data_IF_510476513741
#
_entry.id   IF_510476513741
#
_cell.length_a   1.000
_cell.length_b   1.000
_cell.length_c   1.000
_cell.angle_alpha   90.00
_cell.angle_beta   90.00
_cell.angle_gamma   90.00
#
_symmetry.space_group_name_H-M   'P 1'
#
loop_
_entity.id
_entity.type
_entity.pdbx_description
1 polymer ?
#
# COMPACT_ATOMS: atom_id res chain seq x y z
N UNK A 1 -71.73 27.74 -3.34
CA UNK A 1 -73.27 27.20 -4.61
C UNK A 1 -71.86 26.01 -4.93
N UNK A 2 -72.45 24.64 -4.83
CA UNK A 2 -73.26 23.46 -5.08
C UNK A 2 -72.45 22.94 -6.10
N UNK A 3 -72.08 21.40 -6.31
CA UNK A 3 -72.79 20.13 -5.52
C UNK A 3 -71.70 19.30 -5.53
N UNK A 4 -71.14 18.11 -4.27
CA UNK A 4 -72.23 17.33 -3.85
C UNK A 4 -72.77 16.22 -4.21
N UNK A 5 -72.25 14.60 -3.68
CA UNK A 5 -73.17 13.45 -3.29
C UNK A 5 -71.88 12.25 -4.30
N UNK A 6 -71.45 11.20 -4.06
CA UNK A 6 -72.02 10.49 -2.81
C UNK A 6 -71.04 8.97 -2.26
N UNK A 7 -70.80 9.20 -0.77
CA UNK A 7 -71.16 8.04 0.03
C UNK A 7 -71.27 6.95 -0.80
N UNK A 8 -70.33 5.58 -0.48
CA UNK A 8 -70.94 4.95 0.95
C UNK A 8 -69.85 3.88 1.19
N UNK A 9 -69.73 3.64 2.98
CA UNK A 9 -68.97 2.79 3.71
C UNK A 9 -68.83 0.95 3.26
N UNK A 10 -68.33 0.61 3.22
CA UNK A 10 -68.06 -0.79 4.09
C UNK A 10 -66.91 -1.37 4.28
N UNK A 11 -66.64 -1.67 6.30
CA UNK A 11 -65.82 -2.02 6.33
C UNK A 11 -65.51 -3.94 6.30
N UNK A 12 -63.73 -4.53 6.28
CA UNK A 12 -63.94 -5.33 6.31
C UNK A 12 -62.51 -5.89 6.56
N UNK A 13 -62.11 -6.80 7.88
CA UNK A 13 -60.96 -6.83 8.16
C UNK A 13 -60.16 -8.03 7.43
N UNK A 14 -58.83 -8.43 7.32
CA UNK A 14 -58.34 -9.40 6.84
C UNK A 14 -56.55 -9.23 6.62
N UNK A 15 -55.97 -10.07 7.68
CA UNK A 15 -54.62 -10.72 7.31
C UNK A 15 -53.58 -10.39 6.59
N UNK A 16 -52.74 -9.73 8.03
CA UNK A 16 -51.45 -9.77 8.17
C UNK A 16 -50.84 -10.97 7.50
N UNK A 17 -50.71 -12.27 6.64
CA UNK A 17 -49.21 -12.76 6.54
C UNK A 17 -48.22 -12.63 6.44
N UNK A 18 -47.93 -13.03 7.50
CA UNK A 18 -46.26 -13.27 7.79
C UNK A 18 -45.67 -14.24 6.60
N UNK A 19 -44.34 -13.43 5.90
CA UNK A 19 -43.62 -14.49 5.27
C UNK A 19 -42.29 -14.44 5.48
N UNK A 20 -41.77 -15.06 6.21
CA UNK A 20 -40.99 -15.99 6.12
C UNK A 20 -39.57 -15.49 5.64
N UNK A 21 -38.82 -14.73 6.65
CA UNK A 21 -37.08 -14.75 7.22
C UNK A 21 -36.58 -15.97 6.35
N UNK A 22 -36.20 -16.61 5.32
CA UNK A 22 -35.62 -17.39 4.57
C UNK A 22 -34.10 -16.77 5.19
N UNK A 23 -33.57 -17.69 6.25
CA UNK A 23 -32.30 -17.86 6.55
C UNK A 23 -31.13 -18.97 6.23
N UNK A 24 -30.79 -18.64 5.02
CA UNK A 24 -29.95 -19.55 4.15
C UNK A 24 -28.87 -20.16 5.31
N UNK A 25 -28.90 -20.80 5.84
CA UNK A 25 -27.84 -21.68 6.75
C UNK A 25 -26.85 -21.60 5.54
N UNK A 26 -25.50 -20.88 6.05
CA UNK A 26 -24.24 -20.90 5.18
C UNK A 26 -23.42 -22.35 6.00
N UNK A 27 -24.47 -23.62 5.49
CA UNK A 27 -23.25 -24.54 6.29
C UNK A 27 -22.22 -25.13 5.41
N UNK A 28 -21.01 -24.08 5.34
CA UNK A 28 -19.97 -24.25 4.43
C UNK A 28 -18.80 -23.48 5.20
N UNK A 29 -18.38 -22.90 6.64
CA UNK A 29 -17.59 -22.33 7.38
C UNK A 29 -16.30 -22.90 7.63
N UNK A 30 -17.04 -24.26 8.47
CA UNK A 30 -16.15 -24.80 9.13
C UNK A 30 -14.50 -25.40 8.75
N UNK A 31 -15.26 -26.03 7.43
CA UNK A 31 -14.04 -27.19 6.91
C UNK A 31 -13.63 -26.13 5.43
N UNK A 32 -13.49 -25.11 4.94
CA UNK A 32 -12.92 -23.99 4.51
C UNK A 32 -12.39 -23.41 4.93
N UNK A 33 -12.72 -22.63 6.15
CA UNK A 33 -11.80 -21.93 7.21
C UNK A 33 -10.53 -22.80 7.83
N UNK A 34 -10.75 -24.42 8.21
CA UNK A 34 -9.73 -25.30 8.41
C UNK A 34 -8.90 -25.01 6.95
N UNK A 35 -8.91 -25.18 5.87
CA UNK A 35 -8.37 -25.63 4.72
C UNK A 35 -7.93 -23.84 4.53
N UNK A 36 -8.01 -23.55 4.26
CA UNK A 36 -7.46 -21.97 4.52
C UNK A 36 -6.28 -21.45 5.45
N UNK A 37 -6.69 -21.78 6.50
CA UNK A 37 -5.43 -21.58 7.66
C UNK A 37 -4.20 -22.66 7.14
N UNK A 38 -4.65 -23.25 6.77
CA UNK A 38 -3.19 -24.71 6.37
C UNK A 38 -2.26 -23.48 5.30
N UNK A 39 -2.94 -23.25 4.62
CA UNK A 39 -2.05 -21.90 3.76
C UNK A 39 -1.07 -20.90 4.49
N UNK A 40 -1.76 -20.66 5.56
CA UNK A 40 -0.73 -19.86 5.97
C UNK A 40 0.32 -20.15 7.36
N UNK A 41 0.41 -21.38 7.41
CA UNK A 41 1.32 -22.08 7.93
C UNK A 41 2.73 -22.15 7.36
N UNK A 42 2.93 -21.95 6.40
CA UNK A 42 3.80 -21.86 5.49
C UNK A 42 4.64 -20.44 5.41
N UNK A 43 3.94 -19.57 6.05
CA UNK A 43 4.27 -18.27 5.83
C UNK A 43 5.63 -18.24 6.65
N UNK A 44 6.60 -17.24 6.05
CA UNK A 44 8.10 -16.87 6.50
C UNK A 44 8.55 -15.15 7.09
N UNK A 45 7.59 -14.96 6.38
CA UNK A 45 7.86 -13.61 6.50
C UNK A 45 6.95 -12.67 6.64
N UNK A 46 6.56 -11.78 7.65
CA UNK A 46 5.39 -10.72 7.33
C UNK A 46 6.02 -9.57 6.74
N UNK A 47 5.54 -8.64 6.02
CA UNK A 47 6.10 -8.08 5.35
C UNK A 47 5.31 -6.84 5.54
N UNK A 48 5.79 -5.45 5.39
CA UNK A 48 5.85 -4.22 5.91
C UNK A 48 6.53 -3.09 4.80
N UNK A 49 5.52 -2.16 4.48
CA UNK A 49 6.33 -1.05 3.90
C UNK A 49 6.43 0.41 4.58
N UNK A 50 7.35 0.77 4.47
CA UNK A 50 7.67 2.35 4.83
C UNK A 50 8.16 3.43 3.72
N UNK A 51 8.18 4.54 3.85
CA UNK A 51 9.03 5.55 3.10
C UNK A 51 8.13 6.96 3.28
N UNK A 52 7.70 7.25 1.98
CA UNK A 52 7.18 8.74 1.46
C UNK A 52 6.11 8.45 0.61
N UNK A 53 5.01 9.15 1.12
CA UNK A 53 4.03 9.52 0.10
C UNK A 53 4.80 9.71 -1.51
N UNK A 54 4.31 9.19 -2.58
CA UNK A 54 4.71 8.99 -4.09
C UNK A 54 5.85 8.76 -4.57
N UNK A 55 6.57 7.96 -3.45
CA UNK A 55 7.92 7.14 -3.94
C UNK A 55 7.84 6.00 -4.72
N UNK A 56 6.23 5.13 -5.44
CA UNK A 56 6.57 4.56 -6.19
C UNK A 56 5.95 2.81 -5.37
N UNK A 57 5.70 3.32 -4.31
CA UNK A 57 5.28 1.88 -3.10
C UNK A 57 4.12 1.23 -4.00
N UNK A 58 2.66 1.16 -4.71
CA UNK A 58 2.31 0.33 -5.54
C UNK A 58 2.60 -0.20 -6.01
N UNK A 59 3.83 0.45 -7.37
CA UNK A 59 4.15 -0.28 -7.96
C UNK A 59 4.63 -1.55 -7.38
N UNK A 60 6.17 -1.16 -7.00
CA UNK A 60 7.06 -2.54 -6.00
C UNK A 60 5.95 -3.54 -5.15
N UNK A 61 5.12 -3.24 -4.51
CA UNK A 61 3.94 -4.23 -3.51
C UNK A 61 3.30 -4.87 -5.27
N UNK A 62 2.85 -4.19 -6.39
CA UNK A 62 2.26 -5.08 -7.13
C UNK A 62 3.20 -5.94 -7.65
N UNK A 63 4.14 -5.50 -8.10
CA UNK A 63 5.51 -6.79 -8.57
C UNK A 63 5.62 -7.68 -7.73
N UNK A 64 5.64 -7.43 -6.33
CA UNK A 64 5.77 -8.59 -5.33
C UNK A 64 4.47 -9.62 -5.43
N UNK A 65 3.43 -8.62 -5.23
CA UNK A 65 2.25 -9.96 -5.13
C UNK A 65 2.05 -10.16 -6.69
N UNK A 66 2.81 -10.04 -7.79
CA UNK A 66 2.65 -11.17 -9.00
C UNK A 66 3.26 -12.17 -8.64
N UNK A 67 4.23 -12.63 -7.50
CA UNK A 67 4.81 -13.69 -6.77
C UNK A 67 4.40 -14.78 -6.97
N UNK A 68 4.14 -15.80 -7.14
CA UNK A 68 3.54 -17.28 -7.18
C UNK A 68 3.51 -17.53 -5.11
N UNK A 69 4.23 -16.87 -4.87
CA UNK A 69 4.72 -17.29 -3.06
C UNK A 69 4.42 -16.18 -2.08
N UNK A 70 4.01 -15.09 -2.60
CA UNK A 70 3.82 -13.95 -2.03
C UNK A 70 2.34 -12.86 -2.25
N UNK A 71 2.14 -12.52 -0.73
CA UNK A 71 0.84 -11.86 -1.20
C UNK A 71 0.63 -10.83 -0.71
N UNK A 72 0.61 -9.60 -1.35
CA UNK A 72 0.84 -8.04 -0.74
C UNK A 72 -0.38 -7.24 -0.40
N UNK A 73 -1.13 -6.99 0.26
CA UNK A 73 -2.29 -6.10 0.56
C UNK A 73 -1.76 -4.70 0.17
N UNK A 74 -2.76 -4.21 -0.39
CA UNK A 74 -3.03 -3.10 -0.92
C UNK A 74 -3.64 -1.76 -0.20
N UNK A 75 -2.95 -1.09 0.64
CA UNK A 75 -3.39 0.11 1.26
C UNK A 75 -4.43 -0.71 2.25
N UNK A 76 -4.49 -1.33 2.96
CA UNK A 76 -4.88 -2.30 4.15
C UNK A 76 -5.16 -1.77 5.72
N UNK A 77 -3.94 -1.00 6.16
CA UNK A 77 -3.54 -0.30 7.10
C UNK A 77 -3.71 -1.12 8.45
N UNK A 78 -2.67 -1.88 8.47
CA UNK A 78 -2.86 -3.49 9.62
C UNK A 78 -2.67 -2.40 10.96
N UNK A 79 -2.20 -1.60 11.22
CA UNK A 79 -2.03 -0.67 12.57
C UNK A 79 -3.48 -0.47 13.02
N UNK A 80 -4.29 0.74 12.10
CA UNK A 80 -5.09 0.73 12.32
C UNK A 80 -6.44 -0.09 12.47
N UNK A 81 -5.96 -0.87 11.67
CA UNK A 81 -7.39 -2.51 11.79
C UNK A 81 -7.07 -3.05 13.15
N UNK A 82 -5.86 -3.57 13.81
CA UNK A 82 -5.27 -4.07 14.25
C UNK A 82 -6.07 -3.70 16.17
N UNK A 83 -5.72 -2.40 15.98
CA UNK A 83 -6.42 -1.71 17.26
C UNK A 83 -8.07 -1.89 17.32
N UNK A 84 -8.52 -1.86 16.08
CA UNK A 84 -10.33 -1.78 16.15
C UNK A 84 -10.79 -3.22 16.37
N UNK A 85 -9.84 -4.24 16.43
CA UNK A 85 -10.28 -5.62 16.60
C UNK A 85 -10.44 -6.01 17.37
N UNK A 86 -11.13 -7.02 17.42
CA UNK A 86 -12.04 -8.18 19.13
C UNK A 86 -10.27 -8.67 19.25
N UNK A 87 -10.62 -8.48 20.66
CA UNK A 87 -9.36 -9.61 20.81
C UNK A 87 -9.23 -11.13 20.33
N UNK A 88 -10.44 -11.65 19.89
CA UNK A 88 -10.45 -12.91 19.30
C UNK A 88 -10.03 -12.92 17.74
N UNK A 89 -9.84 -11.71 16.82
CA UNK A 89 -9.72 -11.68 15.87
C UNK A 89 -8.42 -11.00 15.81
N UNK A 90 -7.05 -10.98 16.81
CA UNK A 90 -6.41 -10.51 17.01
C UNK A 90 -5.38 -11.91 16.97
N UNK A 91 -5.05 -12.47 16.04
CA UNK A 91 -4.20 -13.79 15.65
C UNK A 91 -3.81 -13.59 14.59
N UNK A 92 -3.08 -14.35 14.00
CA UNK A 92 -2.21 -14.34 12.94
C UNK A 92 -3.06 -15.10 11.60
N UNK A 93 -3.75 -15.95 11.89
CA UNK A 93 -4.67 -16.49 11.06
C UNK A 93 -5.95 -15.42 10.21
N UNK A 94 -6.29 -14.54 11.60
CA UNK A 94 -7.34 -13.59 10.93
C UNK A 94 -6.59 -12.23 10.10
N UNK A 95 -5.23 -12.32 10.95
CA UNK A 95 -4.96 -10.96 9.75
C UNK A 95 -4.35 -11.70 8.90
N UNK A 96 -3.71 -12.75 8.32
CA UNK A 96 -3.28 -12.83 6.80
C UNK A 96 -4.62 -13.55 6.12
N UNK A 97 -5.68 -13.64 6.53
CA UNK A 97 -6.97 -13.60 5.51
C UNK A 97 -7.28 -12.73 5.32
N UNK A 98 -7.45 -11.37 6.16
CA UNK A 98 -7.70 -10.02 6.03
C UNK A 98 -6.81 -9.40 4.56
N UNK A 99 -5.81 -9.67 4.90
CA UNK A 99 -4.68 -9.08 3.80
C UNK A 99 -5.02 -9.91 2.30
N UNK A 100 -4.97 -11.06 2.48
CA UNK A 100 -5.68 -12.36 1.36
C UNK A 100 -6.54 -11.27 0.78
N UNK A 101 -7.81 -11.47 1.23
CA UNK A 101 -8.77 -10.65 0.32
C UNK A 101 -8.62 -9.54 0.61
N UNK A 102 -8.19 -8.69 0.94
CA UNK A 102 -7.57 -7.33 0.32
C UNK A 102 -7.02 -7.35 -0.69
N UNK A 103 -5.84 -7.84 -0.76
CA UNK A 103 -4.99 -8.13 -2.16
C UNK A 103 -5.93 -8.88 -3.18
N UNK A 104 -6.59 -9.96 -3.02
CA UNK A 104 -6.86 -10.48 -4.21
C UNK A 104 -8.30 -9.67 -4.80
N UNK A 105 -9.21 -8.67 -3.87
CA UNK A 105 -10.14 -7.60 -4.23
C UNK A 105 -9.23 -6.35 -5.03
N UNK A 106 -8.14 -6.34 -4.41
CA UNK A 106 -7.32 -5.48 -5.40
C UNK A 106 -6.49 -5.85 -7.08
N UNK A 107 -6.44 -6.76 -6.94
CA UNK A 107 -6.30 -7.12 -8.25
C UNK A 107 -7.20 -7.84 -8.80
N UNK A 108 -9.01 -7.97 -8.69
CA UNK A 108 -9.68 -8.40 -9.32
C UNK A 108 -10.44 -6.91 -9.72
N UNK A 109 -10.90 -6.30 -8.84
CA UNK A 109 -11.67 -4.88 -9.11
C UNK A 109 -11.31 -3.56 -8.63
N UNK A 110 -9.88 -3.54 -7.49
CA UNK A 110 -9.52 -2.24 -6.86
C UNK A 110 -8.27 -1.41 -8.10
N UNK A 111 -7.45 -0.88 -6.92
CA UNK A 111 -6.73 0.29 -8.21
C UNK A 111 -5.50 -0.29 -8.67
N UNK A 112 -4.97 -1.70 -8.54
CA UNK A 112 -4.27 -2.93 -9.38
C UNK A 112 -4.56 -3.53 -10.23
N UNK A 113 -6.31 -3.62 -10.56
CA UNK A 113 -6.77 -4.43 -11.41
C UNK A 113 -6.61 -3.90 -12.77
N UNK A 114 -6.23 -4.96 -13.75
CA UNK A 114 -6.34 -4.81 -15.21
C UNK A 114 -7.51 -3.91 -15.38
N UNK A 115 -8.47 -4.27 -15.36
CA UNK A 115 -9.71 -3.58 -15.72
C UNK A 115 -10.25 -1.97 -15.23
N UNK A 116 -9.44 -1.74 -14.12
CA UNK A 116 -9.89 -0.38 -13.74
C UNK A 116 -8.79 0.62 -14.74
N UNK A 117 -9.13 1.84 -15.01
CA UNK A 117 -8.50 2.78 -15.47
C UNK A 117 -8.33 3.63 -14.53
N UNK A 118 -6.72 3.69 -14.13
CA UNK A 118 -6.38 4.62 -13.38
C UNK A 118 -5.13 5.58 -14.13
N UNK A 119 -4.35 6.15 -13.95
CA UNK A 119 -3.02 7.27 -14.28
C UNK A 119 -1.98 6.04 -14.68
N UNK A 120 -2.16 5.08 -13.90
CA UNK A 120 -1.09 4.26 -14.15
C UNK A 120 -1.73 2.61 -13.56
N UNK A 121 -1.11 1.65 -14.47
CA UNK A 121 -1.34 0.54 -14.36
C UNK A 121 -0.65 -0.08 -13.92
N UNK A 122 -1.00 -1.05 -13.25
CA UNK A 122 -0.10 -1.43 -11.75
C UNK A 122 -0.53 -3.33 -12.38
N UNK A 123 -1.13 -3.69 -12.86
CA UNK A 123 -1.19 -5.25 -12.92
C UNK A 123 -0.35 -5.47 -13.91
N UNK A 124 0.47 -6.85 -13.38
CA UNK A 124 1.26 -7.64 -14.03
C UNK A 124 0.72 -8.92 -14.83
N UNK A 125 0.56 -8.86 -16.01
CA UNK A 125 -0.48 -10.03 -16.53
C UNK A 125 0.17 -11.05 -16.94
N UNK A 126 -0.27 -12.47 -16.67
CA UNK A 126 0.15 -13.81 -16.50
C UNK A 126 0.80 -14.18 -15.00
N UNK A 127 0.86 -13.33 -14.24
CA UNK A 127 1.34 -13.58 -13.27
C UNK A 127 0.18 -13.74 -11.87
N UNK A 128 0.83 -13.98 -10.60
CA UNK A 128 0.13 -14.08 -9.35
C UNK A 128 -0.82 -13.25 -8.76
N UNK A 129 -0.85 -11.80 -9.07
CA UNK A 129 -1.38 -10.85 -8.56
C UNK A 129 -2.38 -11.32 -8.00
N UNK A 130 -3.02 -11.26 -6.14
CA UNK A 130 -3.97 -11.25 -5.63
C UNK A 130 -4.27 -13.03 -5.47
N UNK A 131 -3.37 -13.68 -5.98
CA UNK A 131 -3.29 -15.00 -5.99
C UNK A 131 -2.26 -15.85 -5.46
N UNK A 132 -1.44 -17.30 -5.11
CA UNK A 132 -1.15 -17.42 -5.20
C UNK A 132 -1.06 -19.15 -5.74
N UNK A 133 0.13 -19.95 -5.66
CA UNK A 133 0.85 -21.18 -5.84
C UNK A 133 0.87 -22.30 -4.73
N UNK A 134 -0.20 -22.78 -4.75
CA UNK A 134 -0.28 -24.04 -3.63
C UNK A 134 0.30 -23.06 -2.02
N UNK A 135 1.21 -22.33 -1.80
CA UNK A 135 1.67 -21.78 -0.58
C UNK A 135 1.90 -20.52 -0.32
N UNK A 136 1.64 -19.76 0.90
CA UNK A 136 2.13 -18.43 0.74
C UNK A 136 3.33 -18.35 1.91
N UNK A 137 4.84 -17.80 1.46
CA UNK A 137 5.89 -17.71 1.56
C UNK A 137 6.05 -16.17 2.93
N UNK A 138 5.43 -15.27 1.39
CA UNK A 138 5.60 -14.14 2.36
C UNK A 138 4.22 -13.18 1.84
N UNK A 139 3.78 -12.59 3.40
CA UNK A 139 2.13 -12.01 3.26
C UNK A 139 2.25 -10.40 4.17
N UNK A 140 1.76 -9.50 4.20
CA UNK A 140 1.92 -8.43 4.65
C UNK A 140 1.19 -7.19 3.62
N UNK A 141 1.54 -6.27 3.87
CA UNK A 141 0.59 -4.79 3.80
C UNK A 141 1.62 -3.61 3.52
N UNK A 142 1.32 -3.23 2.25
CA UNK A 142 1.74 -1.96 1.66
C UNK A 142 0.68 -0.54 2.05
N UNK A 143 1.14 -0.29 3.34
CA UNK A 143 0.85 1.26 3.41
C UNK A 143 2.12 2.53 3.91
N UNK A 144 3.10 2.32 2.87
CA UNK A 144 4.17 2.80 3.05
C UNK A 144 4.29 4.43 4.21
N UNK A 145 3.87 5.76 3.35
CA UNK A 145 3.66 6.66 3.71
C UNK A 145 3.33 6.44 5.15
N UNK A 146 2.04 6.22 5.43
CA UNK A 146 1.08 6.32 6.62
C UNK A 146 1.45 5.62 7.55
N UNK A 147 2.35 4.07 7.17
CA UNK A 147 2.69 3.35 8.17
C UNK A 147 4.13 4.04 9.08
N UNK A 148 4.71 4.54 7.92
CA UNK A 148 6.00 5.79 8.81
C UNK A 148 5.07 6.42 9.57
N UNK A 149 4.58 7.69 9.01
CA UNK A 149 3.79 8.51 10.02
C UNK A 149 3.01 8.07 11.47
N UNK A 150 1.97 6.66 10.79
CA UNK A 150 1.44 6.07 12.06
C UNK A 150 3.19 5.51 13.51
N UNK A 151 3.56 5.65 12.69
CA UNK A 151 5.26 4.65 14.20
C UNK A 151 5.83 5.41 14.63
N UNK A 152 5.78 6.76 13.96
CA UNK A 152 5.76 8.52 15.52
C UNK A 152 4.77 8.06 16.96
N UNK A 153 3.52 7.63 16.91
CA UNK A 153 3.12 7.04 18.11
C UNK A 153 3.01 6.16 19.14
N UNK A 154 3.09 6.07 19.79
CA UNK A 154 3.70 5.25 21.15
C UNK A 154 2.38 3.86 21.16
N UNK A 155 1.00 4.35 21.03
CA UNK A 155 0.03 3.63 21.22
C UNK A 155 0.55 2.47 19.74
N UNK A 156 0.95 3.01 18.36
CA UNK A 156 0.94 2.35 16.89
C UNK A 156 1.98 1.52 17.48
N UNK A 157 3.79 2.19 18.11
CA UNK A 157 4.66 1.29 18.27
C UNK A 157 4.14 0.13 19.08
N UNK A 158 3.05 0.23 20.49
CA UNK A 158 2.77 -1.22 21.12
C UNK A 158 2.20 -1.74 20.24
N UNK A 159 0.84 -1.81 19.22
CA UNK A 159 0.29 -2.30 17.97
C UNK A 159 1.42 -3.09 17.34
N UNK A 160 2.66 -2.48 16.77
CA UNK A 160 3.51 -2.79 16.30
C UNK A 160 4.35 -4.45 17.30
N UNK A 161 4.70 -4.08 18.73
CA UNK A 161 4.91 -4.92 19.45
C UNK A 161 3.85 -6.19 19.49
N UNK A 162 2.96 -5.99 19.51
CA UNK A 162 1.71 -6.89 19.93
C UNK A 162 1.53 -7.62 19.10
N UNK A 163 1.51 -7.19 17.43
CA UNK A 163 1.82 -7.45 16.54
C UNK A 163 2.91 -8.71 16.04
N UNK A 164 3.61 -8.11 16.13
CA UNK A 164 5.34 -8.98 16.57
C UNK A 164 5.24 -10.02 17.37
N UNK A 165 4.08 -9.98 18.22
CA UNK A 165 4.28 -11.10 18.93
C UNK A 165 3.23 -12.44 18.86
N UNK A 166 2.23 -11.78 18.58
CA UNK A 166 1.73 -12.50 17.60
C UNK A 166 1.73 -13.87 16.79
N UNK A 167 3.07 -12.75 15.73
CA UNK A 167 3.54 -13.57 14.43
C UNK A 167 4.40 -14.15 14.46
N UNK A 168 4.96 -14.69 16.29
CA UNK A 168 6.83 -15.39 16.32
C UNK A 168 6.19 -17.03 15.91
N UNK A 169 7.17 -17.72 15.43
CA UNK A 169 8.43 -16.90 15.11
C UNK A 169 8.70 -16.21 13.92
N UNK A 170 7.86 -16.10 12.69
CA UNK A 170 7.69 -15.17 11.69
C UNK A 170 8.23 -14.10 11.47
N UNK A 171 9.40 -13.75 11.32
CA UNK A 171 10.04 -12.40 11.25
C UNK A 171 9.68 -11.39 10.41
N UNK A 172 9.13 -9.62 10.84
CA UNK A 172 8.92 -8.97 10.20
C UNK A 172 9.90 -8.17 9.77
N UNK A 173 9.53 -7.67 8.26
CA UNK A 173 10.60 -7.50 7.80
C UNK A 173 10.15 -5.93 6.69
N UNK A 174 10.97 -4.96 6.42
CA UNK A 174 10.16 -3.43 5.84
C UNK A 174 10.85 -3.43 4.47
N UNK A 175 9.97 -2.79 3.47
CA UNK A 175 10.62 -2.26 2.50
C UNK A 175 10.81 -0.73 2.29
N UNK A 176 11.54 -0.21 2.05
CA UNK A 176 11.49 1.48 2.46
C UNK A 176 12.01 1.77 1.04
N UNK A 177 10.47 1.88 0.31
CA UNK A 177 10.78 2.15 -0.95
C UNK A 177 10.73 4.48 -1.10
N UNK A 178 12.03 4.50 -1.71
CA UNK A 178 12.54 5.69 -1.91
C UNK A 178 13.21 6.40 -3.40
N UNK A 179 12.13 7.75 -3.66
CA UNK A 179 12.51 8.17 -5.17
C UNK A 179 13.61 9.46 -4.88
N UNK A 180 13.51 10.03 -5.67
CA UNK A 180 13.98 11.06 -5.84
C UNK A 180 13.40 12.24 -4.87
N UNK A 181 14.25 12.84 -3.80
CA UNK A 181 13.23 13.53 -2.82
C UNK A 181 12.39 14.82 -3.46
N UNK A 182 12.93 15.52 -4.35
CA UNK A 182 12.47 16.56 -4.86
C UNK A 182 11.48 16.43 -5.52
N UNK A 183 11.41 15.32 -6.35
CA UNK A 183 10.29 14.85 -6.82
C UNK A 183 8.90 14.05 -6.17
N UNK A 184 9.59 13.53 -4.93
CA UNK A 184 8.04 13.01 -4.39
C UNK A 184 7.87 14.82 -3.54
N UNK A 185 8.32 15.47 -3.03
CA UNK A 185 8.26 16.89 -2.44
C UNK A 185 7.25 17.76 -3.48
N UNK A 186 7.34 17.58 -4.48
CA UNK A 186 7.11 18.65 -5.69
C UNK A 186 5.12 17.71 -5.99
N UNK A 187 5.38 16.08 -6.18
CA UNK A 187 4.32 15.55 -6.09
C UNK A 187 3.55 15.31 -4.72
N UNK A 188 3.76 15.80 -4.33
CA UNK A 188 2.85 15.81 -2.44
C UNK A 188 2.50 17.40 -2.75
N UNK A 189 2.89 18.72 -3.17
CA UNK A 189 2.48 19.72 -3.25
C UNK A 189 1.20 19.29 -4.28
N UNK A 190 1.04 19.25 -5.87
CA UNK A 190 0.58 18.71 -6.59
C UNK A 190 -0.61 18.22 -5.98
N UNK A 191 -0.51 17.26 -4.94
CA UNK A 191 -1.70 16.23 -4.78
C UNK A 191 -2.59 17.06 -3.26
N UNK A 192 -1.73 18.29 -2.58
CA UNK A 192 -2.27 18.40 -1.52
C UNK A 192 -3.43 19.67 -2.65
N UNK A 193 -3.15 20.13 -3.99
CA UNK A 193 -3.57 21.18 -4.25
C UNK A 193 -4.92 21.24 -5.39
N UNK A 194 -4.77 19.69 -5.75
CA UNK A 194 -5.36 18.78 -6.80
C UNK A 194 -5.17 19.18 -8.02
N UNK A 195 -3.77 19.61 -8.28
CA UNK A 195 -3.44 20.22 -9.50
C UNK A 195 -2.26 19.36 -10.10
N UNK A 196 -2.49 17.83 -10.62
CA UNK A 196 -1.98 17.21 -10.66
C UNK A 196 -1.92 17.01 -12.21
N UNK A 197 -3.25 16.89 -12.80
CA UNK A 197 -3.45 17.20 -14.07
C UNK A 197 -3.40 18.36 -15.03
N UNK A 198 -3.28 19.68 -14.24
CA UNK A 198 -2.59 21.27 -14.86
C UNK A 198 -1.42 20.50 -15.21
N UNK A 199 -0.39 20.18 -14.05
CA UNK A 199 0.74 19.61 -13.96
C UNK A 199 0.92 18.78 -14.83
N UNK A 200 1.06 18.19 -15.76
CA UNK A 200 0.84 16.98 -16.67
C UNK A 200 0.22 17.81 -18.14
N UNK A 201 -0.47 18.73 -18.21
CA UNK A 201 -0.51 19.54 -19.74
C UNK A 201 0.32 20.94 -19.38
N UNK A 202 1.23 20.84 -18.69
CA UNK A 202 2.30 21.60 -18.39
C UNK A 202 2.12 23.10 -17.59
N UNK A 203 1.22 23.17 -16.70
CA UNK A 203 0.98 24.26 -15.62
C UNK A 203 2.07 23.90 -15.05
N UNK A 204 2.90 25.19 -14.42
CA UNK A 204 4.08 25.32 -13.60
C UNK A 204 3.62 25.77 -12.44
N UNK A 205 3.43 25.40 -11.13
CA UNK A 205 2.74 25.44 -9.80
C UNK A 205 3.70 26.24 -9.69
N UNK A 206 3.39 27.58 -9.31
CA UNK A 206 3.75 28.86 -8.03
C UNK A 206 3.28 28.91 -6.49
N UNK A 207 3.64 27.74 -6.13
CA UNK A 207 3.30 27.73 -4.13
C UNK A 207 4.51 27.82 -3.33
N UNK A 208 5.33 28.68 -3.16
CA UNK A 208 6.56 28.29 -2.26
C UNK A 208 5.88 28.46 -0.95
N UNK A 209 5.27 29.01 -0.17
CA UNK A 209 4.44 28.69 1.09
C UNK A 209 4.02 27.46 1.10
N UNK A 210 3.01 26.41 0.58
CA UNK A 210 3.06 25.22 0.35
C UNK A 210 4.00 24.28 0.38
N UNK A 211 4.75 24.47 -0.98
CA UNK A 211 5.94 24.12 -1.12
C UNK A 211 6.92 23.79 0.24
N UNK A 212 6.95 24.75 0.98
CA UNK A 212 8.33 24.67 2.23
C UNK A 212 6.91 23.63 3.25
N UNK A 213 5.78 23.97 3.61
CA UNK A 213 5.05 22.71 4.49
C UNK A 213 5.64 20.82 3.71
N UNK A 214 5.60 21.01 2.45
CA UNK A 214 5.57 19.81 1.73
C UNK A 214 6.80 19.44 2.28
N UNK A 215 8.24 20.25 1.96
CA UNK A 215 9.47 20.20 2.34
C UNK A 215 9.82 19.71 4.18
N UNK A 216 8.94 19.93 5.21
CA UNK A 216 8.86 20.26 6.16
C UNK A 216 8.19 18.89 6.75
N UNK A 217 7.31 18.29 5.70
CA UNK A 217 6.95 16.62 6.17
C UNK A 217 7.43 15.87 5.80
N UNK A 218 7.73 15.82 4.26
CA UNK A 218 9.45 15.13 3.70
C UNK A 218 10.07 14.57 4.94
N UNK A 219 11.20 15.60 5.25
CA UNK A 219 11.72 15.94 6.39
C UNK A 219 11.46 14.94 7.58
N UNK A 220 10.47 15.42 8.53
CA UNK A 220 9.76 14.65 9.19
C UNK A 220 9.67 12.95 8.89
N UNK A 221 9.35 12.65 8.12
CA UNK A 221 8.86 11.11 7.43
C UNK A 221 10.64 10.49 7.29
N UNK A 222 11.50 11.38 6.89
CA UNK A 222 13.06 10.97 6.78
C UNK A 222 13.42 10.78 7.80
N UNK A 223 13.06 11.45 9.21
CA UNK A 223 13.73 11.49 10.35
C UNK A 223 13.21 10.00 10.95
N UNK A 224 11.70 9.89 11.17
CA UNK A 224 11.57 8.45 11.05
C UNK A 224 11.45 7.83 10.94
N UNK A 225 12.10 7.39 9.38
CA UNK A 225 12.97 6.29 8.79
C UNK A 225 13.77 6.11 9.12
N UNK A 226 14.78 7.34 9.30
CA UNK A 226 16.64 7.34 9.86
C UNK A 226 16.19 6.14 11.00
N UNK A 227 15.20 6.71 12.11
CA UNK A 227 15.20 6.21 13.37
C UNK A 227 14.84 4.40 13.31
N UNK A 228 13.34 4.51 12.69
CA UNK A 228 13.10 3.01 12.37
C UNK A 228 14.41 2.06 12.23
N UNK A 229 14.53 2.66 10.66
CA UNK A 229 16.34 1.25 10.79
C UNK A 229 17.24 1.62 11.46
N UNK A 230 17.57 2.30 12.33
CA UNK A 230 18.81 2.11 13.19
C UNK A 230 17.62 1.07 14.58
N UNK A 231 17.03 1.26 14.53
CA UNK A 231 15.58 0.18 15.72
C UNK A 231 15.61 -1.16 14.84
N UNK A 232 15.87 -1.46 13.48
CA UNK A 232 15.36 -2.52 13.44
C UNK A 232 16.31 -3.17 12.33
N UNK A 233 17.67 -3.44 13.06
CA UNK A 233 18.79 -3.75 11.52
C UNK A 233 18.52 -4.77 11.32
N UNK A 234 18.56 -4.87 10.47
CA UNK A 234 18.84 -6.23 8.84
C UNK A 234 17.30 -6.43 8.55
N UNK A 235 16.19 -5.71 9.68
CA UNK A 235 15.00 -6.24 8.84
C UNK A 235 14.38 -4.86 7.97
N UNK A 236 15.14 -3.75 7.51
CA UNK A 236 15.07 -3.13 6.68
C UNK A 236 16.10 -3.20 4.92
N UNK A 237 15.24 -3.16 3.93
CA UNK A 237 15.68 -3.14 2.56
C UNK A 237 15.14 -1.53 2.03
N UNK A 238 16.16 -0.93 1.85
CA UNK A 238 15.84 0.21 0.78
C UNK A 238 15.80 -0.29 -0.89
N UNK A 239 14.57 0.26 -1.72
CA UNK A 239 14.52 0.40 -2.91
C UNK A 239 14.41 1.73 -3.18
N UNK A 240 15.61 1.67 -4.29
CA UNK A 240 15.20 3.24 -4.99
C UNK A 240 14.80 3.06 -6.42
N UNK A 241 13.97 3.75 -6.45
CA UNK A 241 13.38 3.81 -7.70
C UNK A 241 13.60 3.46 -8.86
N UNK A 242 14.80 4.85 -8.44
CA UNK A 242 16.00 5.08 -9.93
C UNK A 242 16.94 3.55 -10.19
N UNK A 243 17.25 3.01 -9.42
CA UNK A 243 17.84 1.77 -9.75
C UNK A 243 16.80 0.50 -10.26
N UNK A 244 15.58 0.27 -9.60
CA UNK A 244 14.40 0.06 -9.99
C UNK A 244 14.23 -0.09 -11.79
N UNK A 245 13.82 1.18 -12.23
CA UNK A 245 13.74 1.30 -13.03
C UNK A 245 15.02 1.50 -14.39
N UNK A 246 16.37 1.34 -13.90
CA UNK A 246 17.55 1.51 -14.44
C UNK A 246 17.89 -0.37 -14.62
N UNK A 247 17.49 -0.92 -13.46
CA UNK A 247 18.52 -2.81 -13.30
C UNK A 247 16.83 -3.42 -12.86
N UNK A 248 16.23 -3.74 -13.20
CA UNK A 248 14.98 -4.03 -12.84
C UNK A 248 15.49 -5.54 -12.37
N UNK A 249 15.96 -6.21 -13.36
CA UNK A 249 16.25 -7.72 -12.71
C UNK A 249 17.06 -7.84 -11.58
N UNK A 250 18.05 -7.09 -11.32
CA UNK A 250 19.11 -6.85 -10.50
C UNK A 250 18.17 -6.88 -8.77
N UNK A 251 17.54 -5.57 -9.30
CA UNK A 251 17.09 -4.79 -8.03
C UNK A 251 16.11 -6.17 -7.27
N UNK A 252 14.60 -6.62 -8.56
CA UNK A 252 13.91 -7.36 -8.04
C UNK A 252 14.76 -8.79 -7.60
N UNK A 253 15.73 -9.21 -7.94
CA UNK A 253 16.17 -10.57 -7.21
C UNK A 253 16.87 -10.33 -6.11
N UNK A 254 17.39 -8.69 -5.42
CA UNK A 254 17.83 -8.22 -4.36
C UNK A 254 16.39 -8.19 -2.97
N UNK A 255 15.40 -8.24 -3.83
CA UNK A 255 14.45 -8.02 -2.79
C UNK A 255 13.98 -9.52 -2.66
N UNK A 256 14.24 -10.00 -3.33
CA UNK A 256 13.74 -11.86 -3.51
C UNK A 256 14.91 -12.55 -2.35
N UNK A 257 15.80 -12.12 -2.51
CA UNK A 257 17.29 -12.49 -1.56
C UNK A 257 16.56 -12.34 -0.25
N UNK A 258 16.49 -11.14 -0.19
CA UNK A 258 16.23 -10.17 1.06
C UNK A 258 14.77 -10.75 1.92
N UNK A 259 13.83 -11.13 1.19
CA UNK A 259 12.54 -11.69 1.23
C UNK A 259 12.50 -13.44 1.65
N UNK A 260 13.74 -14.17 1.48
CA UNK A 260 14.00 -15.63 1.27
C UNK A 260 13.13 -16.20 0.17
N UNK A 261 13.19 -15.65 -0.66
CA UNK A 261 12.03 -16.21 -1.99
C UNK A 261 12.54 -16.89 -3.01
N UNK A 262 12.35 -17.77 -3.53
CA UNK A 262 12.95 -18.03 -5.47
C UNK A 262 12.33 -17.46 -6.16
N UNK A 263 13.05 -16.77 -6.95
CA UNK A 263 11.75 -15.62 -8.06
C UNK A 263 12.58 -16.21 -8.79
N UNK A 264 11.80 -17.09 -10.49
CA UNK A 264 12.08 -17.60 -11.31
C UNK A 264 12.47 -16.56 -12.38
N UNK A 265 12.97 -16.83 -13.72
CA UNK A 265 13.12 -15.73 -14.46
C UNK A 265 11.75 -15.44 -15.39
N UNK A 266 11.01 -16.32 -15.52
CA UNK A 266 9.50 -15.58 -16.35
C UNK A 266 8.47 -14.77 -15.34
N UNK A 267 9.17 -14.78 -14.03
CA UNK A 267 7.97 -13.85 -13.21
C UNK A 267 9.27 -12.32 -13.16
N UNK A 268 10.52 -12.62 -12.83
CA UNK A 268 11.52 -11.25 -13.34
C UNK A 268 10.86 -10.78 -14.57
N UNK A 269 11.11 -11.11 -15.74
CA UNK A 269 10.84 -10.39 -17.11
C UNK A 269 9.62 -9.99 -17.47
N UNK A 270 8.21 -10.79 -16.39
CA UNK A 270 7.16 -9.85 -16.59
C UNK A 270 6.65 -9.01 -15.64
N UNK A 271 7.35 -9.48 -14.55
CA UNK A 271 7.49 -7.78 -13.74
C UNK A 271 8.21 -6.65 -14.21
N UNK A 272 9.09 -7.11 -14.88
CA UNK A 272 10.19 -6.04 -15.63
C UNK A 272 9.61 -5.23 -16.45
N UNK A 273 8.75 -5.82 -17.38
CA UNK A 273 8.01 -5.24 -18.41
C UNK A 273 6.42 -4.10 -18.14
N UNK A 274 6.66 -4.29 -16.64
CA UNK A 274 5.31 -3.01 -16.56
C UNK A 274 5.99 -1.69 -15.81
N UNK A 275 7.32 -2.49 -15.59
CA UNK A 275 7.79 -0.66 -14.95
C UNK A 275 8.26 0.01 -16.04
N UNK A 276 7.97 1.23 -15.81
CA UNK A 276 8.06 2.41 -16.35
C UNK A 276 9.44 2.96 -16.82
N UNK A 277 9.78 2.94 -18.49
CA UNK A 277 10.63 3.06 -18.65
C UNK A 277 11.96 4.39 -18.30
N UNK A 278 11.20 5.55 -17.86
CA UNK A 278 11.67 6.61 -16.88
C UNK A 278 10.85 7.16 -15.54
N UNK A 279 11.98 7.64 -14.95
CA UNK A 279 11.33 8.15 -13.81
C UNK A 279 10.46 9.61 -13.96
N UNK A 280 9.29 9.85 -13.52
CA UNK A 280 8.94 10.99 -13.53
C UNK A 280 9.73 12.29 -13.15
N UNK A 281 9.73 13.55 -13.56
CA UNK A 281 10.56 14.56 -12.93
C UNK A 281 9.26 15.43 -12.43
N UNK A 282 8.67 15.73 -11.53
CA UNK A 282 7.66 16.53 -11.65
C UNK A 282 8.33 17.26 -10.37
N UNK A 283 9.60 17.34 -10.03
CA UNK A 283 10.02 18.56 -9.58
C UNK A 283 10.08 19.75 -10.66
N UNK A 284 10.10 19.24 -12.17
CA UNK A 284 10.26 20.78 -12.41
C UNK A 284 8.88 21.31 -13.18
N UNK A 285 7.53 20.31 -12.47
CA UNK A 285 6.16 21.15 -12.53
C UNK A 285 5.48 22.10 -11.39
N UNK A 286 6.63 22.37 -10.73
CA UNK A 286 6.68 23.40 -9.32
C UNK A 286 8.22 24.11 -9.62
N UNK A 287 7.52 25.94 -9.18
CA UNK A 287 8.64 26.43 -9.15
C UNK A 287 9.31 26.59 -7.69
N UNK A 288 10.42 26.03 -7.61
CA UNK A 288 11.50 26.42 -6.35
C UNK A 288 12.05 27.54 -6.59
N UNK A 289 12.24 28.40 -5.42
CA UNK A 289 13.31 29.13 -5.01
C UNK A 289 14.50 28.75 -4.78
N UNK A 290 15.81 29.27 -4.85
CA UNK A 290 17.34 28.70 -4.83
C UNK A 290 17.12 28.29 -3.61
N UNK A 291 16.91 29.08 -2.11
CA UNK A 291 17.05 28.98 -0.73
C UNK A 291 16.03 27.45 -0.50
N UNK A 292 14.75 27.52 -1.33
CA UNK A 292 14.38 25.63 -1.14
C UNK A 292 15.00 24.41 -1.37
N UNK A 293 15.89 24.93 -2.58
CA UNK A 293 16.39 23.72 -3.17
C UNK A 293 17.72 23.84 -2.43
N UNK A 294 18.22 24.60 -1.55
CA UNK A 294 19.61 24.43 -0.96
C UNK A 294 19.22 23.66 0.74
N UNK A 295 18.36 24.38 0.71
CA UNK A 295 17.66 23.74 1.92
C UNK A 295 17.46 22.28 2.03
N UNK A 296 16.89 21.76 0.93
CA UNK A 296 16.75 20.15 0.37
C UNK A 296 18.00 19.59 0.18
N UNK A 297 18.88 20.06 -0.52
CA UNK A 297 20.15 19.95 -0.72
C UNK A 297 21.31 19.67 0.84
N UNK A 298 20.94 20.28 1.41
CA UNK A 298 21.83 19.99 2.85
C UNK A 298 21.03 19.31 3.89
N UNK A 299 19.66 19.28 3.92
CA UNK A 299 19.02 18.09 4.80
C UNK A 299 19.24 16.50 3.96
N UNK A 300 19.21 16.37 3.08
CA UNK A 300 19.89 15.72 2.11
C UNK A 300 21.17 14.73 2.78
N UNK A 301 22.05 15.27 3.23
CA UNK A 301 23.30 14.87 3.49
C UNK A 301 23.72 14.00 4.86
N UNK A 302 22.07 14.48 5.68
CA UNK A 302 22.08 14.42 7.19
C UNK A 302 21.66 12.25 7.01
N UNK A 303 21.36 12.19 5.91
CA UNK A 303 20.48 10.71 5.70
C UNK A 303 21.41 9.85 4.57
N UNK A 304 21.76 8.96 4.82
CA UNK A 304 22.71 7.89 4.08
C UNK A 304 22.30 7.30 2.65
N UNK A 305 20.49 6.75 3.05
CA UNK A 305 19.67 6.72 2.00
C UNK A 305 19.38 7.27 0.53
N UNK A 306 19.92 8.87 1.09
CA UNK A 306 19.75 10.24 -0.03
C UNK A 306 20.97 11.05 -0.57
N UNK A 307 22.05 10.31 -0.06
CA UNK A 307 23.28 10.58 -0.79
C UNK A 307 23.34 11.09 -1.86
N UNK A 308 23.08 10.16 -3.08
CA UNK A 308 23.18 9.89 -4.75
C UNK A 308 22.24 11.13 -4.79
N UNK A 309 21.32 11.68 -4.15
CA UNK A 309 20.08 12.67 -5.08
C UNK A 309 20.61 13.62 -5.13
N UNK A 310 20.18 14.50 -6.21
CA UNK A 310 20.60 15.27 -6.61
C UNK A 310 19.05 16.31 -7.29
N UNK A 311 18.89 17.42 -7.57
CA UNK A 311 17.80 18.06 -8.01
C UNK A 311 18.11 17.87 -10.17
N UNK A 312 18.99 17.73 -10.19
CA UNK A 312 19.15 17.27 -11.97
C UNK A 312 18.54 15.96 -12.05
N UNK A 313 19.59 15.24 -11.24
CA UNK A 313 18.97 13.85 -11.64
C UNK A 313 17.68 13.16 -12.05
#
# INVERSE_FOLDING_TARGET
MVSMLSRDDRKLQGLRTEKGSHRRRHSGTGDQEKSNHKVYDGVQTFLMFIGYPRSGHTLVSSLLDAHPNMIVANEFDVFSKWQQWDPANKNKYFLFNQLYLNSREEAETGYRSATVHHRYNYSVPGQWQGKFNNRILVIGDKKGGKTTGQLKKLDNMNALNEIQQVLKPIPMKFLHVIRNPYDNIATMLLRALDKRNDADTGEKINDPYNLDRQIGSYFTLAATNSQLKSSLPGAVYDIHSSELIKEPTTTLLGICQFLHVTCDQQYIEDCSRIIFPQATKTRYSVVWTDRQKDLVKEKLQIFQSFKKYRFED
#
